data_IF_106357308733
#
_entry.id   IF_106357308733
#
_cell.length_a   1.000
_cell.length_b   1.000
_cell.length_c   1.000
_cell.angle_alpha   90.00
_cell.angle_beta   90.00
_cell.angle_gamma   90.00
#
_symmetry.space_group_name_H-M   'P 1'
#
loop_
_entity.id
_entity.type
_entity.pdbx_description
1 polymer ?
#
# COMPACT_ATOMS: atom_id res chain seq x y z
N UNK A 1 19.82 -36.95 52.93
CA UNK A 1 18.61 -37.33 52.00
C UNK A 1 16.99 -36.87 51.82
N UNK A 2 16.84 -35.54 51.95
CA UNK A 2 16.09 -34.64 51.99
C UNK A 2 16.04 -33.77 51.18
N UNK A 3 17.50 -33.21 51.01
CA UNK A 3 17.42 -32.54 50.07
C UNK A 3 17.87 -32.83 48.19
N UNK A 4 17.56 -33.97 48.09
CA UNK A 4 17.82 -34.54 47.04
C UNK A 4 16.53 -34.18 45.92
N UNK A 5 15.18 -34.67 46.83
CA UNK A 5 14.11 -35.00 46.70
C UNK A 5 13.34 -33.21 45.83
N UNK A 6 13.66 -32.16 46.17
CA UNK A 6 13.07 -31.64 45.68
C UNK A 6 14.19 -30.52 44.15
N UNK A 7 15.38 -31.50 44.22
CA UNK A 7 15.48 -31.22 42.49
C UNK A 7 14.70 -31.91 41.00
N UNK A 8 14.46 -32.68 41.48
CA UNK A 8 13.43 -34.00 40.21
C UNK A 8 12.10 -33.31 40.34
N UNK A 9 11.77 -32.74 41.23
CA UNK A 9 10.37 -32.07 40.72
C UNK A 9 10.42 -30.76 40.08
N UNK A 10 11.29 -30.26 39.75
CA UNK A 10 11.30 -29.03 38.73
C UNK A 10 11.70 -28.88 37.35
N UNK A 11 12.50 -29.98 37.34
CA UNK A 11 12.88 -31.12 35.84
C UNK A 11 11.78 -31.37 35.04
N UNK A 12 10.26 -31.62 35.77
CA UNK A 12 9.47 -32.89 35.10
C UNK A 12 8.78 -31.80 34.24
N UNK A 13 8.76 -30.60 34.08
CA UNK A 13 7.33 -29.98 33.85
C UNK A 13 7.45 -28.84 32.97
N UNK A 14 9.09 -29.36 32.12
CA UNK A 14 9.41 -28.69 30.62
C UNK A 14 9.21 -29.20 29.42
N UNK A 15 8.41 -30.82 29.27
CA UNK A 15 8.46 -31.28 27.57
C UNK A 15 7.24 -31.79 27.36
N UNK A 16 6.44 -31.25 27.53
CA UNK A 16 5.14 -31.31 26.60
C UNK A 16 3.87 -29.91 26.58
N UNK A 17 4.92 -29.36 25.77
CA UNK A 17 4.83 -28.08 24.92
C UNK A 17 4.14 -28.36 23.85
N UNK A 18 2.83 -28.63 22.96
CA UNK A 18 2.83 -29.09 22.09
C UNK A 18 3.23 -28.23 21.10
N UNK A 19 4.29 -28.53 19.85
CA UNK A 19 4.93 -27.53 18.95
C UNK A 19 3.54 -26.90 17.86
N UNK A 20 2.07 -26.56 18.55
CA UNK A 20 1.54 -25.61 17.65
C UNK A 20 2.17 -25.14 16.91
N UNK A 21 1.75 -25.91 15.26
CA UNK A 21 2.49 -24.85 14.28
C UNK A 21 1.65 -24.10 14.14
N UNK A 22 1.93 -22.57 13.62
CA UNK A 22 1.47 -21.58 13.71
C UNK A 22 0.23 -21.54 12.54
N UNK A 23 -1.20 -21.82 12.96
CA UNK A 23 -1.95 -21.25 11.99
C UNK A 23 -2.00 -20.07 11.22
N UNK A 24 -2.19 -20.28 10.26
CA UNK A 24 -2.44 -19.02 9.24
C UNK A 24 -3.50 -18.17 9.36
N UNK A 25 -3.31 -17.32 10.17
CA UNK A 25 -4.87 -17.14 10.46
C UNK A 25 -5.42 -16.18 9.45
N UNK A 26 -6.34 -16.67 8.55
CA UNK A 26 -7.23 -15.99 7.71
C UNK A 26 -7.81 -14.96 8.10
N UNK A 27 -7.22 -13.67 8.99
CA UNK A 27 -7.90 -12.53 9.38
C UNK A 27 -8.69 -11.76 8.06
N UNK A 28 -8.92 -12.32 7.42
CA UNK A 28 -9.90 -11.36 5.95
C UNK A 28 -10.42 -12.69 5.39
N UNK A 29 -11.64 -12.82 6.38
CA UNK A 29 -13.15 -13.19 5.60
C UNK A 29 -13.86 -12.35 4.92
N UNK A 30 -13.48 -12.04 3.68
CA UNK A 30 -13.94 -10.84 3.00
C UNK A 30 -15.60 -11.10 3.08
N UNK A 31 -16.61 -10.31 3.63
CA UNK A 31 -18.03 -10.50 3.45
C UNK A 31 -19.02 -10.68 2.00
N UNK A 32 -18.00 -10.60 1.33
CA UNK A 32 -18.04 -10.81 -0.11
C UNK A 32 -17.08 -11.57 -0.46
N UNK A 33 -17.32 -12.72 -1.85
CA UNK A 33 -16.41 -13.36 -2.65
C UNK A 33 -15.92 -12.43 -4.01
N UNK A 34 -15.03 -12.86 -3.80
CA UNK A 34 -14.24 -12.10 -5.68
C UNK A 34 -15.64 -13.11 -6.58
N UNK A 35 -15.92 -12.01 -7.55
CA UNK A 35 -17.33 -12.51 -8.29
C UNK A 35 -18.22 -13.37 -7.67
N UNK A 36 -18.76 -13.16 -6.40
CA UNK A 36 -19.57 -13.56 -6.22
C UNK A 36 -20.71 -12.72 -6.97
N UNK A 37 -22.25 -13.52 -6.35
CA UNK A 37 -23.19 -12.65 -6.77
C UNK A 37 -23.88 -11.29 -6.01
N UNK A 38 -22.77 -11.36 -5.38
CA UNK A 38 -23.11 -9.53 -4.77
C UNK A 38 -21.83 -8.41 -4.97
N UNK A 39 -21.50 -8.86 -6.32
CA UNK A 39 -20.80 -8.20 -6.69
C UNK A 39 -20.59 -6.74 -7.38
N UNK A 40 -21.95 -6.28 -7.45
CA UNK A 40 -22.40 -5.52 -8.13
C UNK A 40 -22.59 -4.38 -6.51
N UNK A 41 -23.20 -4.90 -5.45
CA UNK A 41 -23.27 -4.22 -3.88
C UNK A 41 -22.17 -4.37 -3.63
N UNK A 42 -21.02 -4.96 -3.56
CA UNK A 42 -19.65 -4.61 -3.09
C UNK A 42 -19.21 -3.38 -3.86
N UNK A 43 -19.04 -3.32 -5.07
CA UNK A 43 -18.29 -2.46 -5.96
C UNK A 43 -19.26 -1.10 -5.49
N UNK A 44 -20.60 -0.92 -5.45
CA UNK A 44 -21.41 0.42 -5.27
C UNK A 44 -20.68 1.20 -4.38
N UNK A 45 -19.62 0.56 -3.33
CA UNK A 45 -19.50 0.98 -1.79
C UNK A 45 -17.58 1.53 -2.34
N UNK A 46 -17.26 1.62 -3.53
CA UNK A 46 -15.90 1.90 -3.75
C UNK A 46 -16.14 3.60 -3.88
N UNK A 47 -15.09 4.48 -3.35
CA UNK A 47 -15.10 5.61 -3.41
C UNK A 47 -14.88 6.15 -4.77
N UNK A 48 -14.04 5.47 -5.59
CA UNK A 48 -13.42 5.65 -6.67
C UNK A 48 -13.09 3.97 -8.13
N UNK A 49 -13.73 4.07 -9.04
CA UNK A 49 -13.33 3.12 -9.73
C UNK A 49 -12.63 2.93 -11.09
N UNK A 50 -11.40 2.87 -11.39
CA UNK A 50 -10.78 3.03 -12.72
C UNK A 50 -10.07 1.69 -13.05
N UNK A 51 -9.65 1.89 -14.50
CA UNK A 51 -8.28 0.75 -15.04
C UNK A 51 -7.11 1.74 -14.88
N UNK A 52 -5.94 1.00 -14.83
CA UNK A 52 -5.01 1.39 -15.26
C UNK A 52 -4.07 0.16 -14.75
N UNK A 53 -2.41 0.85 -15.50
CA UNK A 53 -1.45 -0.21 -15.24
C UNK A 53 -0.66 0.12 -13.96
N UNK A 54 -0.38 -0.57 -13.11
CA UNK A 54 0.88 -0.62 -11.99
C UNK A 54 1.92 -0.26 -12.08
N UNK A 55 2.87 1.05 -12.07
CA UNK A 55 4.08 0.95 -12.74
C UNK A 55 4.64 1.07 -11.83
N UNK A 56 4.67 1.74 -10.93
CA UNK A 56 5.82 1.71 -9.49
C UNK A 56 5.24 1.33 -8.26
N UNK A 57 5.93 0.92 -7.49
CA UNK A 57 6.12 0.61 -6.15
C UNK A 57 6.94 1.47 -4.85
N UNK A 58 6.41 1.65 -4.11
CA UNK A 58 7.41 1.72 -3.16
C UNK A 58 6.80 1.37 -1.64
N UNK A 59 7.50 0.79 -0.80
CA UNK A 59 7.52 0.52 0.68
C UNK A 59 7.94 1.80 1.76
N UNK A 60 7.17 1.68 3.05
CA UNK A 60 7.40 2.60 4.07
C UNK A 60 6.55 1.96 5.18
N UNK A 61 7.42 1.19 5.70
CA UNK A 61 7.10 0.43 7.11
C UNK A 61 6.17 -0.38 6.17
N UNK A 62 5.00 -0.61 7.01
CA UNK A 62 3.51 -1.31 6.98
C UNK A 62 3.14 -1.12 5.78
N UNK A 63 3.34 0.05 4.96
CA UNK A 63 2.43 0.35 3.97
C UNK A 63 3.10 0.18 2.93
N UNK A 64 2.22 0.03 1.40
CA UNK A 64 3.24 -0.43 0.51
C UNK A 64 2.08 0.82 -0.95
N UNK A 65 3.12 1.45 -1.77
CA UNK A 65 2.33 2.25 -2.15
C UNK A 65 1.99 2.11 -3.87
N UNK A 66 1.64 2.07 -4.79
CA UNK A 66 1.68 1.93 -6.16
C UNK A 66 1.02 2.67 -7.01
N UNK A 67 2.28 3.19 -7.70
CA UNK A 67 1.63 4.18 -8.71
C UNK A 67 0.82 3.22 -9.52
N UNK A 68 -0.18 3.81 -10.69
CA UNK A 68 -0.72 3.72 -11.60
C UNK A 68 -1.08 4.81 -12.52
N UNK A 69 -0.84 4.26 -13.64
CA UNK A 69 -1.19 5.10 -15.12
C UNK A 69 -2.43 4.88 -15.67
N UNK A 70 -3.54 6.03 -15.19
CA UNK A 70 -4.63 5.10 -15.58
C UNK A 70 -5.06 5.54 -17.02
N UNK A 71 -6.42 4.83 -17.35
CA UNK A 71 -6.23 4.54 -18.84
C UNK A 71 -8.07 4.74 -19.25
N UNK A 72 -9.04 4.21 -17.49
CA UNK A 72 -10.04 5.00 -17.90
C UNK A 72 -11.05 4.90 -16.50
N UNK A 73 -11.72 5.36 -16.48
CA UNK A 73 -12.52 5.86 -14.90
C UNK A 73 -13.59 5.25 -15.04
N UNK A 74 -14.37 4.48 -14.06
CA UNK A 74 -16.09 4.29 -14.29
C UNK A 74 -16.73 4.90 -13.21
N UNK A 75 -15.68 5.35 -12.26
CA UNK A 75 -16.18 6.48 -11.19
C UNK A 75 -15.38 7.22 -10.12
N UNK A 76 -15.44 8.23 -9.57
CA UNK A 76 -14.22 9.36 -9.00
C UNK A 76 -14.04 9.97 -9.52
N UNK A 77 -13.09 11.30 -8.87
CA UNK A 77 -11.98 12.17 -9.70
C UNK A 77 -10.65 11.43 -9.66
N UNK A 78 -10.32 11.30 -10.54
CA UNK A 78 -9.49 10.20 -11.01
C UNK A 78 -8.26 10.77 -11.96
N UNK A 79 -7.16 11.25 -11.97
CA UNK A 79 -6.38 12.00 -12.90
C UNK A 79 -5.82 10.98 -13.35
N UNK A 80 -5.15 11.07 -14.70
CA UNK A 80 -4.10 9.87 -15.53
C UNK A 80 -3.07 9.06 -14.81
N UNK A 81 -2.78 9.89 -13.63
CA UNK A 81 -1.87 8.67 -12.50
C UNK A 81 -1.97 9.38 -11.14
N UNK A 82 -2.47 8.31 -10.54
CA UNK A 82 -2.81 8.23 -8.97
C UNK A 82 -1.94 7.44 -8.68
N UNK A 83 -2.05 7.44 -7.17
CA UNK A 83 -0.89 6.45 -6.19
C UNK A 83 -2.50 5.98 -4.72
N UNK A 84 -1.73 4.62 -5.05
CA UNK A 84 -2.94 3.83 -4.35
C UNK A 84 -2.07 3.30 -3.02
N UNK A 85 -2.61 3.44 -1.66
CA UNK A 85 -2.25 2.25 -0.96
C UNK A 85 -2.48 1.08 -0.02
N UNK A 86 -1.38 0.22 0.02
CA UNK A 86 -2.25 -1.03 0.83
C UNK A 86 -1.59 -1.41 1.57
N UNK A 87 -1.75 -2.26 2.71
CA UNK A 87 -0.70 -3.14 4.07
C UNK A 87 0.11 -4.27 3.02
N UNK A 88 1.27 -4.02 3.75
CA UNK A 88 2.75 -4.69 3.26
C UNK A 88 1.67 -6.88 3.56
N UNK A 89 1.25 -6.43 4.34
CA UNK A 89 0.66 -7.63 5.45
C UNK A 89 -0.68 -7.96 4.75
N UNK A 90 -0.78 -9.40 4.60
CA UNK A 90 -1.77 -10.32 4.27
C UNK A 90 -2.52 -10.48 5.62
N UNK A 91 -2.18 -10.69 6.57
CA UNK A 91 -2.93 -10.54 8.06
C UNK A 91 -3.86 -9.11 8.31
N UNK A 92 -3.45 -7.89 8.00
CA UNK A 92 -4.00 -6.94 7.46
C UNK A 92 -4.45 -6.44 6.11
N UNK A 93 -5.01 -7.69 5.73
CA UNK A 93 -5.98 -6.96 4.32
C UNK A 93 -4.88 -6.42 2.92
N UNK A 94 -3.90 -6.60 3.73
CA UNK A 94 -2.89 -6.44 2.34
C UNK A 94 -3.12 -6.63 0.78
N UNK A 95 -3.08 -6.13 -0.33
CA UNK A 95 -3.13 -6.68 -1.58
C UNK A 95 -2.15 -6.28 -2.70
N UNK A 96 -1.64 -6.63 -3.31
CA UNK A 96 -0.14 -6.33 -4.08
C UNK A 96 -0.36 -6.43 -5.53
N UNK A 97 0.21 -5.71 -6.37
CA UNK A 97 -0.03 -5.66 -7.46
C UNK A 97 1.58 -6.18 -8.70
N UNK A 98 1.19 -6.65 -9.49
CA UNK A 98 2.61 -6.95 -10.49
C UNK A 98 2.43 -5.61 -11.38
N UNK A 99 4.01 -5.26 -11.45
CA UNK A 99 4.35 -4.25 -12.37
C UNK A 99 4.22 -4.57 -13.81
N UNK A 100 3.22 -3.33 -14.51
CA UNK A 100 2.73 -3.74 -15.97
C UNK A 100 1.95 -4.35 -15.94
N UNK A 101 0.96 -4.84 -15.56
CA UNK A 101 -0.17 -5.14 -15.40
C UNK A 101 -1.50 -4.21 -15.14
N UNK A 102 -2.37 -3.97 -16.07
CA UNK A 102 -3.46 -3.34 -16.04
C UNK A 102 -4.15 -4.15 -15.15
N UNK A 103 -4.89 -3.40 -14.34
CA UNK A 103 -6.05 -3.85 -13.04
C UNK A 103 -7.51 -3.08 -13.36
N UNK A 104 -8.48 -2.86 -13.03
CA UNK A 104 -9.82 -2.91 -12.49
C UNK A 104 -9.74 -2.53 -11.51
N UNK A 105 -9.52 -1.49 -10.84
CA UNK A 105 -8.91 -1.30 -9.59
C UNK A 105 -10.16 -0.58 -8.74
N UNK A 106 -10.93 -0.95 -7.22
CA UNK A 106 -11.81 -0.30 -6.89
C UNK A 106 -11.27 0.10 -5.56
N UNK A 107 -11.28 1.27 -5.18
CA UNK A 107 -10.49 2.29 -4.06
C UNK A 107 -11.17 2.76 -2.99
N UNK A 108 -11.04 3.22 -1.90
CA UNK A 108 -11.69 3.57 -0.79
C UNK A 108 -11.01 4.82 -0.29
N UNK A 109 -11.66 5.82 0.27
CA UNK A 109 -10.61 7.33 0.90
C UNK A 109 -10.01 6.84 2.24
N UNK A 110 -10.60 6.06 3.03
CA UNK A 110 -10.21 5.27 4.57
C UNK A 110 -8.68 4.35 4.69
N UNK A 111 -7.60 5.10 5.67
CA UNK A 111 -6.29 4.39 5.44
C UNK A 111 -5.65 4.63 4.16
N UNK A 112 -5.53 6.12 3.48
CA UNK A 112 -4.89 5.90 2.60
C UNK A 112 -3.85 6.41 3.04
N UNK A 113 -3.20 6.39 4.07
CA UNK A 113 -1.38 6.61 4.30
C UNK A 113 -0.75 7.94 3.85
N UNK A 114 -1.63 8.88 3.45
CA UNK A 114 -1.19 10.02 2.47
C UNK A 114 -1.05 9.74 1.28
N UNK A 115 -1.38 8.54 0.73
CA UNK A 115 -1.75 8.20 -0.99
C UNK A 115 -3.50 9.02 -1.12
N UNK A 116 -4.01 9.67 -2.19
CA UNK A 116 -5.36 9.54 -2.51
C UNK A 116 -6.14 8.25 -2.54
N UNK A 117 -5.79 6.98 -2.32
CA UNK A 117 -6.64 6.63 -1.74
C UNK A 117 -5.85 4.97 -1.62
N UNK A 118 -6.70 3.72 -0.81
CA UNK A 118 -6.38 2.96 -0.44
C UNK A 118 -6.72 1.73 -1.18
N UNK A 119 -6.70 0.28 -0.97
CA UNK A 119 -6.82 -0.65 -1.37
C UNK A 119 -6.43 -1.92 -0.29
N UNK A 120 -7.96 -2.36 -0.03
CA UNK A 120 -7.51 -3.96 0.67
C UNK A 120 -7.66 -5.48 -0.17
N UNK A 121 -7.49 -6.39 0.17
CA UNK A 121 -7.84 -7.80 -0.50
C UNK A 121 -9.32 -8.07 -0.91
N UNK A 122 -9.92 -6.93 -0.10
CA UNK A 122 -11.99 -7.58 -0.03
C UNK A 122 -12.20 -6.25 -0.86
N UNK A 123 -11.43 -5.36 -1.57
CA UNK A 123 -11.97 -5.03 -2.80
C UNK A 123 -12.22 -5.81 -3.82
N UNK A 124 -12.98 -5.05 -4.61
CA UNK A 124 -13.44 -6.20 -6.34
C UNK A 124 -12.48 -6.35 -7.16
N UNK A 125 -11.09 -5.74 -6.73
CA UNK A 125 -9.96 -5.03 -7.48
C UNK A 125 -9.57 -6.38 -8.39
N UNK A 126 -9.63 -6.54 -9.71
CA UNK A 126 -9.31 -7.70 -10.46
C UNK A 126 -8.07 -6.95 -11.50
N UNK A 127 -7.83 -8.15 -12.56
CA UNK A 127 -7.47 -7.78 -13.67
C UNK A 127 -8.38 -7.01 -14.39
N UNK A 128 -7.72 -6.21 -15.47
CA UNK A 128 -8.92 -5.41 -16.37
C UNK A 128 -9.29 -6.42 -17.40
N UNK A 129 -8.91 -7.27 -17.62
CA UNK A 129 -9.57 -8.47 -18.27
C UNK A 129 -10.48 -9.65 -18.35
N UNK A 130 -10.62 -9.51 -16.63
CA UNK A 130 -12.15 -9.77 -15.97
C UNK A 130 -13.24 -9.27 -16.26
N UNK A 131 -13.99 -10.15 -17.74
CA UNK A 131 -15.55 -9.63 -18.20
C UNK A 131 -16.11 -9.77 -16.74
N UNK A 132 -16.67 -9.71 -16.00
CA UNK A 132 -17.38 -10.65 -14.51
C UNK A 132 -17.12 -9.29 -14.26
N UNK A 133 -16.20 -8.90 -13.42
CA UNK A 133 -16.06 -7.62 -12.76
C UNK A 133 -16.21 -6.61 -13.74
N UNK A 134 -16.41 -6.42 -14.47
CA UNK A 134 -15.95 -5.40 -15.61
C UNK A 134 -18.06 -4.89 -15.87
N UNK A 135 -18.63 -5.97 -16.74
CA UNK A 135 -19.83 -6.25 -16.48
C UNK A 135 -20.59 -5.53 -15.34
N UNK A 136 -20.06 -6.33 -13.78
CA UNK A 136 -20.84 -5.33 -13.15
C UNK A 136 -20.58 -4.17 -12.98
N UNK A 137 -18.93 -3.10 -12.80
CA UNK A 137 -19.29 -1.93 -13.01
C UNK A 137 -19.48 -1.08 -14.06
N UNK A 138 -19.78 -1.71 -15.31
CA UNK A 138 -20.71 -0.99 -16.28
C UNK A 138 -22.19 -1.23 -15.71
N UNK A 139 -22.84 -1.66 -14.85
CA UNK A 139 -24.25 -1.97 -14.46
C UNK A 139 -24.33 -1.16 -13.41
N UNK A 140 -23.31 -1.41 -12.36
CA UNK A 140 -23.62 -0.48 -11.71
C UNK A 140 -23.00 1.28 -12.07
N UNK A 141 -21.94 1.70 -12.53
CA UNK A 141 -21.53 2.94 -13.00
C UNK A 141 -21.76 3.75 -14.51
N UNK A 142 -22.22 2.59 -15.19
CA UNK A 142 -22.29 3.01 -16.78
C UNK A 142 -21.03 2.64 -17.90
N UNK A 143 -20.56 3.53 -18.70
CA UNK A 143 -19.32 3.21 -19.33
C UNK A 143 -18.20 4.08 -19.13
N UNK A 144 -17.07 3.51 -18.92
CA UNK A 144 -16.08 4.26 -18.14
C UNK A 144 -15.84 5.33 -19.40
N UNK A 145 -15.27 6.80 -18.81
CA UNK A 145 -14.95 7.93 -19.59
C UNK A 145 -12.85 8.11 -19.50
N UNK A 146 -12.60 8.84 -20.25
CA UNK A 146 -11.38 9.30 -20.25
C UNK A 146 -11.09 9.72 -18.63
N UNK A 147 -9.66 9.67 -18.08
CA UNK A 147 -9.57 10.81 -16.94
C UNK A 147 -9.58 12.30 -17.31
N UNK A 148 -10.17 12.92 -16.03
CA UNK A 148 -10.51 14.51 -16.15
C UNK A 148 -8.90 15.01 -16.44
N UNK A 149 -8.89 15.70 -17.69
CA UNK A 149 -7.38 16.74 -17.98
C UNK A 149 -6.95 17.84 -16.86
N UNK A 150 -8.15 17.88 -16.26
CA UNK A 150 -8.05 18.97 -15.14
C UNK A 150 -7.79 18.34 -13.63
N UNK A 151 -7.71 17.11 -13.37
CA UNK A 151 -7.79 16.32 -12.25
C UNK A 151 -6.08 16.22 -12.29
N UNK A 152 -5.79 16.93 -10.79
CA UNK A 152 -4.10 16.77 -10.74
C UNK A 152 -3.65 15.47 -11.04
N UNK A 153 -2.60 14.67 -11.71
CA UNK A 153 -1.94 14.07 -11.78
C UNK A 153 -0.85 13.73 -10.46
N UNK A 154 -1.14 12.68 -9.61
CA UNK A 154 -0.32 12.58 -8.32
C UNK A 154 0.46 11.32 -8.46
N UNK A 155 1.88 11.58 -8.51
CA UNK A 155 2.55 10.22 -8.51
C UNK A 155 3.14 9.75 -7.32
N UNK A 156 4.07 8.47 -7.27
CA UNK A 156 4.42 8.49 -6.23
C UNK A 156 5.06 9.35 -5.04
N UNK A 157 6.49 9.90 -5.95
CA UNK A 157 7.19 10.52 -5.16
C UNK A 157 6.34 12.25 -4.88
N UNK A 158 5.28 12.70 -5.17
CA UNK A 158 4.24 13.62 -4.89
C UNK A 158 4.35 13.01 -3.13
N UNK A 159 3.97 12.20 -3.05
CA UNK A 159 3.54 11.51 -1.48
C UNK A 159 4.74 11.62 -0.65
N UNK A 160 5.77 11.48 -0.78
CA UNK A 160 7.07 11.49 -0.10
C UNK A 160 6.99 12.67 0.66
N UNK A 161 7.19 11.98 2.31
CA UNK A 161 7.09 12.85 3.48
C UNK A 161 8.08 13.92 3.45
N UNK A 162 7.68 15.26 3.55
CA UNK A 162 8.84 16.84 3.23
C UNK A 162 10.38 16.23 4.00
N UNK A 163 10.38 15.36 5.08
CA UNK A 163 11.33 15.64 5.72
C UNK A 163 12.84 14.77 5.18
N UNK A 164 11.78 13.92 4.36
CA UNK A 164 12.99 13.48 3.27
C UNK A 164 13.67 13.81 2.23
N UNK A 165 12.98 15.07 2.04
CA UNK A 165 13.57 16.39 0.87
C UNK A 165 14.28 17.46 1.74
N UNK A 166 14.05 17.16 3.01
CA UNK A 166 14.67 18.24 3.90
C UNK A 166 16.42 18.03 4.26
N UNK A 167 16.51 16.63 4.71
CA UNK A 167 17.46 15.65 4.58
C UNK A 167 18.57 16.53 3.46
N UNK A 168 18.21 16.58 2.36
CA UNK A 168 19.22 16.78 1.45
C UNK A 168 19.74 18.34 1.44
N UNK A 169 18.51 19.53 1.81
CA UNK A 169 19.11 20.68 2.26
C UNK A 169 19.81 20.88 3.18
N UNK A 170 20.09 19.99 4.23
CA UNK A 170 20.71 20.10 5.71
C UNK A 170 21.99 19.68 5.18
N UNK A 171 22.37 18.71 4.23
CA UNK A 171 23.25 18.05 3.88
C UNK A 171 24.23 19.23 3.20
N UNK A 172 23.67 19.48 1.80
CA UNK A 172 23.92 21.09 1.51
C UNK A 172 24.43 22.09 2.24
N UNK A 173 23.71 22.47 2.86
CA UNK A 173 24.44 23.80 3.73
C UNK A 173 25.24 23.41 4.60
N UNK A 174 25.47 22.18 5.29
CA UNK A 174 26.33 21.55 5.75
C UNK A 174 27.85 21.57 5.55
N UNK A 175 27.67 21.08 3.89
CA UNK A 175 29.05 20.77 3.12
C UNK A 175 29.41 22.45 2.50
N UNK A 176 28.18 23.25 2.50
CA UNK A 176 28.78 24.71 2.07
C UNK A 176 29.22 25.19 3.31
N UNK A 177 29.08 25.13 4.48
CA UNK A 177 29.75 25.66 6.10
C UNK A 177 31.21 25.47 6.12
N UNK A 178 30.79 23.81 6.28
CA UNK A 178 32.34 23.30 5.95
C UNK A 178 33.53 23.47 5.06
N UNK A 179 33.23 24.08 3.57
CA UNK A 179 33.91 24.67 2.79
C UNK A 179 34.14 26.34 3.15
N UNK A 180 33.29 26.97 3.58
CA UNK A 180 33.31 28.37 3.92
C UNK A 180 34.20 28.53 5.27
N UNK A 181 34.17 27.47 6.41
CA UNK A 181 35.21 27.59 7.09
C UNK A 181 36.43 27.00 6.90
N UNK A 182 36.52 26.12 5.94
CA UNK A 182 37.97 25.47 5.42
C UNK A 182 38.90 26.82 4.58
N UNK A 183 37.96 27.72 3.69
CA UNK A 183 38.27 28.77 3.25
C UNK A 183 38.81 29.70 4.10
N UNK A 184 37.70 29.93 4.97
CA UNK A 184 38.61 31.47 5.99
C UNK A 184 39.33 30.70 6.97
N UNK A 185 40.14 29.27 7.27
CA UNK A 185 41.14 29.03 8.07
C UNK A 185 42.51 29.28 6.84
N UNK A 186 42.37 28.81 5.84
CA UNK A 186 43.17 29.15 5.15
C UNK A 186 44.46 30.08 4.41
N UNK A 187 42.98 31.24 4.88
CA UNK A 187 43.06 32.79 4.11
C UNK A 187 43.87 33.26 5.21
N UNK A 188 43.86 32.64 6.23
CA UNK A 188 44.19 33.81 7.56
C UNK A 188 45.91 32.96 7.95
N UNK A 189 46.35 32.27 6.81
CA UNK A 189 47.72 31.96 6.96
C UNK A 189 48.65 32.31 6.04
N UNK A 190 48.34 33.49 5.36
CA UNK A 190 49.16 34.23 4.21
C UNK A 190 49.16 35.65 4.63
#
# INVERSE_FOLDING_TARGET
MRWLLSFVLTVGMGAALPLSAPATAHACSCAYEPNGPYITEQISRAAAAFTGTATGERTDGDTVYYEFDVHSVFTGDVGSTTVVSSSTQGSACGRGFTLGIEYLAFVSTHETKNAPWSIEACSATTTSTNAYTRDAAHTVYGPPHQPDPQTRPIGIDDIRPLWQKSLLIIAVVVLAAMLMHRWAIRGRHH
#
